data_IF_101329749487
#
_entry.id   IF_101329749487
#
_cell.length_a   1.000
_cell.length_b   1.000
_cell.length_c   1.000
_cell.angle_alpha   90.00
_cell.angle_beta   90.00
_cell.angle_gamma   90.00
#
_symmetry.space_group_name_H-M   'P 1'
#
loop_
_entity.id
_entity.type
_entity.pdbx_description
1 polymer ?
#
# COMPACT_ATOMS: atom_id res chain seq x y z
N UNK A 1 -52.92 21.89 -2.03
CA UNK A 1 -54.11 21.55 -2.55
C UNK A 1 -55.43 22.46 -3.28
N UNK A 2 -55.26 23.57 -2.21
CA UNK A 2 -56.48 24.81 -2.69
C UNK A 2 -56.01 25.41 -3.49
N UNK A 3 -54.77 26.31 -3.43
CA UNK A 3 -54.28 27.45 -4.30
C UNK A 3 -53.90 27.02 -5.82
N UNK A 4 -53.88 25.65 -6.02
CA UNK A 4 -53.53 25.01 -7.41
C UNK A 4 -54.81 24.49 -8.16
N UNK A 5 -55.58 24.31 -7.65
CA UNK A 5 -57.02 23.96 -7.58
C UNK A 5 -57.86 25.40 -8.28
N UNK A 6 -58.00 25.97 -7.49
CA UNK A 6 -58.11 27.81 -7.92
C UNK A 6 -57.77 28.48 -9.17
N UNK A 7 -56.28 28.16 -9.44
CA UNK A 7 -55.77 28.92 -10.51
C UNK A 7 -56.39 28.13 -11.59
N UNK A 8 -56.02 26.52 -11.52
CA UNK A 8 -56.63 25.81 -12.54
C UNK A 8 -58.27 26.02 -13.20
N UNK A 9 -58.94 26.93 -11.91
CA UNK A 9 -60.70 26.45 -12.01
C UNK A 9 -60.64 28.40 -12.78
N UNK A 10 -59.68 29.02 -12.06
CA UNK A 10 -59.16 30.54 -13.24
C UNK A 10 -58.96 30.79 -14.60
N UNK A 11 -58.20 29.84 -14.85
CA UNK A 11 -57.79 29.36 -16.30
C UNK A 11 -58.88 28.73 -16.78
N UNK A 12 -59.20 27.64 -16.56
CA UNK A 12 -60.62 27.27 -17.19
C UNK A 12 -61.99 28.63 -17.50
N UNK A 13 -61.97 29.34 -16.16
CA UNK A 13 -63.04 30.17 -16.44
C UNK A 13 -62.52 31.62 -17.37
N UNK A 14 -61.33 31.78 -17.39
CA UNK A 14 -61.00 32.67 -18.56
C UNK A 14 -60.55 31.99 -20.17
N UNK A 15 -60.60 30.56 -20.12
CA UNK A 15 -60.80 29.80 -21.64
C UNK A 15 -62.09 29.58 -22.00
N UNK A 16 -63.49 29.26 -20.58
CA UNK A 16 -64.83 29.84 -20.54
C UNK A 16 -65.43 31.25 -21.41
N UNK A 17 -64.36 32.53 -20.96
CA UNK A 17 -65.07 33.57 -21.15
C UNK A 17 -64.93 34.09 -23.01
N UNK A 18 -63.53 33.35 -23.62
CA UNK A 18 -63.12 33.82 -24.71
C UNK A 18 -64.31 32.65 -25.70
N UNK A 19 -64.66 31.41 -25.33
CA UNK A 19 -65.54 30.87 -25.82
C UNK A 19 -67.25 31.06 -25.81
N UNK A 20 -67.75 31.75 -25.06
CA UNK A 20 -69.17 31.71 -24.93
C UNK A 20 -69.53 32.78 -24.93
N UNK A 21 -69.06 34.25 -25.02
CA UNK A 21 -69.46 35.59 -25.70
C UNK A 21 -70.05 35.49 -27.19
N UNK A 22 -71.07 35.71 -27.20
CA UNK A 22 -72.29 35.06 -28.52
C UNK A 22 -72.03 36.29 -29.56
N UNK A 23 -71.03 37.55 -29.27
CA UNK A 23 -71.33 38.56 -29.96
C UNK A 23 -70.22 38.55 -31.47
N UNK A 24 -69.64 37.35 -31.67
CA UNK A 24 -68.92 37.07 -33.13
C UNK A 24 -68.73 36.16 -33.94
N UNK A 25 -70.27 35.37 -34.39
CA UNK A 25 -70.85 34.56 -35.28
C UNK A 25 -71.28 35.69 -36.17
N UNK A 26 -71.10 37.23 -36.60
CA UNK A 26 -71.42 37.82 -37.41
C UNK A 26 -71.08 38.09 -38.83
N UNK A 27 -69.51 37.90 -38.93
CA UNK A 27 -68.35 38.33 -39.77
C UNK A 27 -67.27 37.68 -39.72
N UNK A 28 -67.61 36.19 -40.67
CA UNK A 28 -66.75 34.65 -40.56
C UNK A 28 -67.27 34.79 -42.38
N UNK A 29 -66.06 35.38 -42.82
CA UNK A 29 -65.52 34.87 -44.28
C UNK A 29 -65.46 33.52 -43.86
N UNK A 30 -65.48 32.30 -45.34
CA UNK A 30 -65.54 30.94 -45.84
C UNK A 30 -64.61 30.35 -45.56
N UNK A 31 -63.89 31.03 -45.12
CA UNK A 31 -61.97 30.16 -45.23
C UNK A 31 -61.59 30.35 -43.67
N UNK A 32 -62.06 31.17 -42.79
CA UNK A 32 -61.66 31.26 -41.42
C UNK A 32 -61.14 30.40 -40.75
N UNK A 33 -62.59 29.42 -40.77
CA UNK A 33 -62.48 27.84 -40.10
C UNK A 33 -61.69 26.71 -40.26
N UNK A 34 -60.57 27.29 -41.13
CA UNK A 34 -59.44 26.21 -41.09
C UNK A 34 -58.41 27.02 -40.00
N UNK A 35 -58.05 28.00 -39.81
CA UNK A 35 -57.10 28.83 -39.49
C UNK A 35 -57.50 28.59 -37.27
N UNK A 36 -58.53 28.97 -37.41
CA UNK A 36 -59.14 28.20 -36.09
C UNK A 36 -59.03 26.81 -35.21
N UNK A 37 -59.14 25.99 -36.37
CA UNK A 37 -59.16 24.03 -36.02
C UNK A 37 -57.38 24.65 -35.79
N UNK A 38 -56.78 24.63 -36.84
CA UNK A 38 -55.43 24.53 -36.76
C UNK A 38 -54.53 24.94 -35.45
N UNK A 39 -55.37 26.26 -34.58
CA UNK A 39 -54.55 27.14 -33.75
C UNK A 39 -55.33 26.06 -32.11
N UNK A 40 -56.25 25.49 -32.83
CA UNK A 40 -57.02 24.81 -31.34
C UNK A 40 -56.08 23.58 -30.95
N UNK A 41 -55.55 22.89 -32.74
CA UNK A 41 -54.64 21.48 -32.48
C UNK A 41 -53.62 21.93 -31.63
N UNK A 42 -52.78 23.12 -31.86
CA UNK A 42 -51.76 23.59 -31.93
C UNK A 42 -52.12 23.86 -30.53
N UNK A 43 -52.83 24.68 -29.83
CA UNK A 43 -52.72 24.51 -28.14
C UNK A 43 -52.64 23.38 -27.84
N UNK A 44 -53.97 22.45 -28.23
CA UNK A 44 -53.57 21.28 -27.33
C UNK A 44 -52.80 20.11 -27.48
N UNK A 45 -51.55 20.31 -28.77
CA UNK A 45 -50.63 19.64 -28.40
C UNK A 45 -49.47 20.42 -27.67
N UNK A 46 -49.73 21.63 -27.60
CA UNK A 46 -48.30 22.64 -26.52
C UNK A 46 -49.01 22.06 -25.28
N UNK A 47 -50.33 22.31 -24.66
CA UNK A 47 -50.65 21.68 -23.42
C UNK A 47 -50.16 20.18 -23.41
N UNK A 48 -50.44 19.24 -24.28
CA UNK A 48 -49.88 17.83 -23.78
C UNK A 48 -48.12 18.26 -23.36
N UNK A 49 -47.74 18.30 -24.43
CA UNK A 49 -46.16 18.54 -24.24
C UNK A 49 -45.70 19.31 -22.67
N UNK A 50 -46.39 20.56 -22.30
CA UNK A 50 -46.45 21.08 -20.94
C UNK A 50 -46.28 20.03 -19.80
N UNK A 51 -47.77 19.39 -20.22
CA UNK A 51 -48.19 18.25 -19.20
C UNK A 51 -47.39 17.15 -19.29
N UNK A 52 -46.73 16.86 -20.29
CA UNK A 52 -45.74 15.43 -20.45
C UNK A 52 -44.68 16.13 -19.86
N UNK A 53 -43.94 17.17 -19.89
CA UNK A 53 -42.85 18.06 -18.63
C UNK A 53 -43.03 17.76 -17.60
N UNK A 54 -43.98 18.84 -17.12
CA UNK A 54 -44.59 18.74 -15.50
C UNK A 54 -45.13 17.25 -14.85
N UNK A 55 -45.41 16.51 -16.08
CA UNK A 55 -46.28 15.41 -14.84
C UNK A 55 -44.79 14.35 -15.42
N UNK A 56 -44.56 13.79 -16.50
CA UNK A 56 -43.41 12.75 -16.83
C UNK A 56 -42.06 13.17 -15.88
N UNK A 57 -41.73 13.95 -15.21
CA UNK A 57 -41.04 13.99 -14.41
C UNK A 57 -40.85 13.18 -12.69
N UNK A 58 -42.11 13.68 -12.19
CA UNK A 58 -42.09 13.12 -10.59
C UNK A 58 -41.51 13.74 -10.16
N UNK A 59 -40.63 14.45 -10.16
CA UNK A 59 -39.36 14.46 -9.54
C UNK A 59 -39.58 15.89 -9.01
N UNK A 60 -40.68 16.82 -9.31
CA UNK A 60 -40.68 17.99 -9.16
C UNK A 60 -41.80 18.43 -8.09
N UNK A 61 -42.23 17.20 -7.15
CA UNK A 61 -43.53 17.34 -6.05
C UNK A 61 -42.77 16.70 -5.09
N UNK A 62 -41.46 16.37 -5.15
CA UNK A 62 -40.86 15.77 -3.24
C UNK A 62 -40.63 17.30 -2.97
N UNK A 63 -40.70 17.36 -1.66
CA UNK A 63 -40.47 18.39 -0.81
C UNK A 63 -39.23 18.13 -0.19
N UNK A 64 -38.82 19.38 -0.59
CA UNK A 64 -36.97 18.78 -0.11
C UNK A 64 -36.66 19.71 1.24
N UNK A 65 -35.91 19.65 1.97
CA UNK A 65 -35.14 20.24 3.04
C UNK A 65 -33.72 20.65 2.82
N UNK A 66 -32.99 21.59 2.79
CA UNK A 66 -31.47 21.90 2.25
C UNK A 66 -31.21 22.47 3.98
N UNK A 67 -29.80 21.84 3.62
CA UNK A 67 -28.67 21.88 4.74
C UNK A 67 -27.24 22.25 4.15
N UNK A 68 -26.62 22.30 4.88
CA UNK A 68 -25.46 23.82 4.95
C UNK A 68 -24.24 22.47 5.65
N UNK A 69 -23.27 21.84 4.92
CA UNK A 69 -22.09 21.62 5.43
C UNK A 69 -20.86 22.15 5.08
N UNK A 70 -20.25 22.07 6.04
CA UNK A 70 -18.66 23.21 6.32
C UNK A 70 -17.48 21.67 6.04
N UNK A 71 -17.18 21.63 4.85
CA UNK A 71 -15.63 20.57 4.48
C UNK A 71 -14.53 21.81 4.47
N UNK A 72 -13.36 21.43 5.11
CA UNK A 72 -12.07 22.12 5.71
C UNK A 72 -11.55 21.26 4.59
N UNK A 73 -11.43 20.22 3.75
CA UNK A 73 -10.75 19.25 3.11
C UNK A 73 -10.76 20.05 1.73
N UNK A 74 -10.22 19.06 1.08
CA UNK A 74 -10.87 19.50 -0.45
C UNK A 74 -12.14 18.75 -1.13
N UNK A 75 -12.94 19.48 -1.78
CA UNK A 75 -14.06 19.17 -2.27
C UNK A 75 -13.67 18.54 -3.91
N UNK A 76 -12.86 18.01 -4.22
CA UNK A 76 -12.40 17.74 -5.49
C UNK A 76 -12.82 16.67 -6.04
N UNK A 77 -13.54 16.44 -6.61
CA UNK A 77 -14.64 15.26 -7.36
C UNK A 77 -16.31 15.00 -7.07
N UNK A 78 -16.23 16.25 -6.32
CA UNK A 78 -17.72 16.53 -5.85
C UNK A 78 -18.04 17.79 -6.53
N UNK A 79 -19.76 17.01 -7.24
CA UNK A 79 -20.59 18.10 -8.36
C UNK A 79 -21.88 17.95 -7.80
N UNK A 80 -22.30 19.29 -8.49
CA UNK A 80 -23.70 19.61 -8.74
C UNK A 80 -24.63 18.01 -8.76
N UNK A 81 -25.61 17.66 -7.89
CA UNK A 81 -26.27 16.60 -8.44
C UNK A 81 -25.49 14.99 -7.56
N UNK A 82 -23.56 15.32 -7.38
CA UNK A 82 -23.21 14.23 -6.36
C UNK A 82 -24.83 13.35 -5.13
N UNK A 83 -24.43 12.24 -5.17
CA UNK A 83 -25.64 11.75 -4.65
C UNK A 83 -25.44 12.23 -2.81
N UNK A 84 -26.60 12.46 -2.27
CA UNK A 84 -26.54 12.63 -0.55
C UNK A 84 -26.91 10.66 -0.08
N UNK A 85 -25.93 9.91 0.59
CA UNK A 85 -26.50 8.88 0.84
C UNK A 85 -26.64 8.88 2.54
N UNK A 86 -27.41 8.17 3.32
CA UNK A 86 -27.17 7.56 4.70
C UNK A 86 -27.31 6.14 4.38
N UNK A 87 -25.90 5.48 4.93
CA UNK A 87 -25.87 4.34 5.66
C UNK A 87 -25.86 3.41 3.84
N UNK A 88 -25.32 3.82 2.59
CA UNK A 88 -25.56 3.32 1.43
C UNK A 88 -27.23 4.09 0.85
N UNK A 89 -27.74 4.18 1.69
CA UNK A 89 -29.11 4.95 0.48
C UNK A 89 -29.43 5.83 0.27
N UNK A 90 -29.59 6.35 -1.22
CA UNK A 90 -29.33 7.43 -1.37
C UNK A 90 -30.97 8.06 -0.83
N UNK A 91 -30.79 9.75 -0.30
CA UNK A 91 -31.74 10.24 0.23
C UNK A 91 -31.55 12.08 0.03
N UNK A 92 -30.87 12.09 -1.00
CA UNK A 92 -30.93 13.75 -1.67
C UNK A 92 -29.83 13.75 -2.70
N UNK A 93 -29.57 15.12 -2.97
CA UNK A 93 -28.12 15.29 -3.63
C UNK A 93 -27.44 16.60 -3.20
N UNK A 94 -26.78 16.56 -4.28
CA UNK A 94 -25.93 18.34 -3.50
C UNK A 94 -26.60 19.38 -4.81
N UNK A 95 -27.13 20.33 -4.32
CA UNK A 95 -27.61 21.35 -4.62
C UNK A 95 -26.56 22.16 -4.89
N UNK A 96 -25.76 22.74 -4.23
CA UNK A 96 -24.40 23.83 -4.31
C UNK A 96 -23.45 23.72 -3.83
N UNK A 97 -21.96 24.52 -4.52
CA UNK A 97 -21.18 24.31 -3.95
C UNK A 97 -20.67 25.68 -3.96
N UNK A 98 -20.67 26.51 -2.89
CA UNK A 98 -20.34 27.82 -2.69
C UNK A 98 -18.67 27.64 -2.18
N UNK A 99 -17.99 28.81 -2.67
CA UNK A 99 -16.49 29.13 -2.26
C UNK A 99 -16.53 30.73 -1.57
N UNK A 100 -16.95 30.96 -0.38
CA UNK A 100 -16.73 32.16 0.20
C UNK A 100 -15.44 32.50 0.78
N UNK A 101 -14.86 33.80 0.14
CA UNK A 101 -13.53 34.29 -0.15
C UNK A 101 -13.67 35.62 0.80
N UNK A 102 -14.85 35.29 2.13
CA UNK A 102 -14.83 36.28 2.43
C UNK A 102 -15.04 36.40 4.23
N UNK A 103 -14.82 34.74 4.62
CA UNK A 103 -14.47 34.79 6.03
C UNK A 103 -13.14 34.80 6.64
N UNK A 104 -12.63 35.76 7.04
CA UNK A 104 -11.24 36.08 7.51
C UNK A 104 -10.85 35.05 9.13
N UNK A 105 -11.52 34.42 9.52
CA UNK A 105 -11.52 33.44 10.94
C UNK A 105 -10.81 31.73 10.41
N UNK A 106 -11.48 31.57 8.81
CA UNK A 106 -11.53 29.74 8.69
C UNK A 106 -11.01 30.15 6.82
N UNK A 107 -10.07 30.05 6.64
CA UNK A 107 -9.69 30.61 4.98
C UNK A 107 -9.84 29.16 4.17
N UNK A 108 -10.26 27.93 5.03
CA UNK A 108 -10.32 26.94 4.21
C UNK A 108 -11.54 26.25 4.19
N UNK A 109 -13.05 26.90 4.85
CA UNK A 109 -14.21 26.01 4.92
C UNK A 109 -15.12 26.41 3.95
N UNK A 110 -15.45 24.84 2.88
CA UNK A 110 -16.40 25.35 1.43
C UNK A 110 -17.53 24.48 2.25
N UNK A 111 -18.53 25.78 2.56
CA UNK A 111 -19.79 25.31 2.41
C UNK A 111 -21.16 24.38 1.14
N UNK A 112 -21.01 23.55 1.47
CA UNK A 112 -21.91 22.51 0.54
C UNK A 112 -23.19 22.67 0.73
N UNK A 113 -24.06 22.71 0.14
CA UNK A 113 -25.46 22.97 0.18
C UNK A 113 -26.19 21.63 -0.37
N UNK A 114 -26.82 20.90 0.31
CA UNK A 114 -27.60 19.68 0.33
C UNK A 114 -29.05 19.36 0.20
N UNK A 115 -29.32 18.83 -0.73
CA UNK A 115 -30.95 18.84 -0.39
C UNK A 115 -31.03 17.41 -0.45
N UNK A 116 -32.19 17.25 0.66
CA UNK A 116 -33.15 15.52 1.32
C UNK A 116 -34.33 15.72 0.87
N UNK A 117 -34.56 14.76 0.89
CA UNK A 117 -36.56 14.28 0.32
C UNK A 117 -36.97 14.01 2.06
N UNK A 118 -38.44 15.21 2.31
CA UNK A 118 -38.49 14.50 3.28
C UNK A 118 -39.07 13.29 4.18
N UNK A 119 -39.76 12.42 2.96
CA UNK A 119 -40.54 11.57 2.58
C UNK A 119 -39.05 10.08 3.24
N UNK A 120 -37.86 10.46 3.22
CA UNK A 120 -36.74 9.14 3.39
C UNK A 120 -36.39 9.09 5.11
N UNK A 121 -37.07 10.28 5.68
CA UNK A 121 -36.98 10.32 7.49
C UNK A 121 -37.74 9.55 8.23
N UNK A 122 -38.49 8.65 7.89
CA UNK A 122 -39.94 8.31 9.00
C UNK A 122 -39.21 7.74 10.49
N UNK A 123 -39.17 8.68 11.42
CA UNK A 123 -39.16 8.07 12.50
C UNK A 123 -40.77 7.33 12.91
N UNK A 124 -40.39 6.12 13.16
CA UNK A 124 -41.38 5.74 13.59
C UNK A 124 -41.71 5.61 15.24
N UNK A 125 -42.63 6.29 15.75
CA UNK A 125 -42.71 6.91 16.83
C UNK A 125 -43.21 8.53 16.63
N UNK A 126 -44.67 8.25 17.09
CA UNK A 126 -45.63 9.06 17.33
C UNK A 126 -45.82 10.43 16.15
N UNK A 127 -47.32 10.25 15.65
CA UNK A 127 -47.86 11.25 14.66
C UNK A 127 -48.00 13.09 16.02
N UNK A 128 -47.54 12.70 16.99
CA UNK A 128 -48.29 13.49 18.74
C UNK A 128 -47.12 14.86 18.01
N UNK A 129 -47.81 16.17 17.93
CA UNK A 129 -47.13 17.25 18.10
C UNK A 129 -46.31 17.83 17.14
N UNK A 130 -46.04 18.60 16.30
CA UNK A 130 -45.31 20.03 15.76
C UNK A 130 -43.67 19.89 16.06
N UNK A 131 -43.14 18.49 15.89
CA UNK A 131 -41.82 18.75 16.16
C UNK A 131 -41.16 19.55 14.81
N UNK A 132 -40.05 20.06 14.89
CA UNK A 132 -39.19 20.93 14.16
C UNK A 132 -38.26 20.05 13.78
N UNK A 133 -38.26 20.36 12.06
CA UNK A 133 -36.96 19.62 11.87
C UNK A 133 -35.65 19.91 12.11
N UNK A 134 -35.81 21.42 13.11
CA UNK A 134 -34.43 21.18 13.90
C UNK A 134 -34.22 20.28 15.16
N UNK A 135 -35.47 19.95 16.04
CA UNK A 135 -35.34 19.00 16.65
C UNK A 135 -35.11 17.75 16.35
N UNK A 136 -35.67 17.43 15.36
CA UNK A 136 -35.37 16.01 14.88
C UNK A 136 -34.24 16.33 14.33
N UNK A 137 -33.15 16.66 13.62
CA UNK A 137 -32.16 17.10 13.06
C UNK A 137 -30.75 17.18 14.39
N UNK A 138 -30.89 17.66 15.56
CA UNK A 138 -30.50 18.51 16.85
C UNK A 138 -30.64 16.44 17.58
N UNK A 139 -31.73 15.77 17.50
CA UNK A 139 -31.38 14.54 18.50
C UNK A 139 -30.78 13.78 17.69
N UNK A 140 -30.71 13.58 15.92
CA UNK A 140 -29.81 12.90 15.15
C UNK A 140 -28.48 13.41 15.45
N UNK A 141 -28.05 14.79 15.40
CA UNK A 141 -26.20 15.29 15.37
C UNK A 141 -26.06 14.40 17.30
N UNK A 142 -26.62 14.89 18.37
CA UNK A 142 -26.53 14.36 19.42
C UNK A 142 -26.71 12.56 19.54
N UNK A 143 -26.98 12.18 18.50
CA UNK A 143 -26.65 10.36 18.01
C UNK A 143 -25.87 9.76 17.51
N UNK A 144 -24.61 11.13 16.92
CA UNK A 144 -23.62 10.71 16.25
C UNK A 144 -23.76 11.73 14.65
N UNK A 145 -24.89 11.53 14.49
CA UNK A 145 -24.78 12.52 12.69
C UNK A 145 -24.15 12.74 12.02
N UNK A 146 -23.22 12.51 11.23
CA UNK A 146 -21.71 13.07 11.09
C UNK A 146 -22.03 13.22 9.09
N UNK A 147 -21.44 14.18 8.59
CA UNK A 147 -20.82 14.26 7.55
C UNK A 147 -19.49 14.14 6.88
N UNK A 148 -19.91 13.55 5.77
CA UNK A 148 -18.54 13.22 5.57
C UNK A 148 -18.02 12.94 3.71
N UNK A 149 -17.02 13.38 2.81
CA UNK A 149 -16.96 12.83 1.85
C UNK A 149 -16.28 11.34 1.75
N UNK A 150 -17.08 11.06 0.75
CA UNK A 150 -16.52 9.03 0.61
C UNK A 150 -16.12 9.60 -1.44
N UNK A 151 -15.62 8.54 -2.04
CA UNK A 151 -15.36 7.94 -3.00
C UNK A 151 -16.21 7.17 -3.72
N UNK A 152 -17.09 7.63 -4.61
CA UNK A 152 -18.38 7.17 -5.07
C UNK A 152 -17.39 6.28 -6.42
N UNK A 153 -16.46 7.23 -7.13
CA UNK A 153 -15.89 5.74 -7.98
C UNK A 153 -14.44 6.33 -8.11
N UNK A 154 -13.64 4.76 -8.00
CA UNK A 154 -12.24 5.35 -8.14
C UNK A 154 -11.92 5.59 -9.35
N UNK A 155 -12.29 5.38 -10.63
CA UNK A 155 -12.20 5.51 -12.14
C UNK A 155 -11.79 6.92 -12.10
N UNK A 156 -13.46 7.55 -11.96
CA UNK A 156 -13.63 9.09 -12.34
C UNK A 156 -13.04 10.18 -11.08
N UNK A 157 -12.65 9.35 -9.75
CA UNK A 157 -12.50 10.56 -8.94
C UNK A 157 -13.55 10.63 -8.07
N UNK A 158 -14.91 10.74 -8.47
CA UNK A 158 -15.64 11.26 -8.44
C UNK A 158 -16.01 10.91 -6.71
N UNK A 159 -16.77 11.78 -5.89
CA UNK A 159 -17.19 12.01 -4.68
C UNK A 159 -18.78 11.95 -4.26
N UNK A 160 -19.33 11.29 -3.24
CA UNK A 160 -20.91 11.45 -2.43
C UNK A 160 -20.39 11.88 -1.28
N UNK A 161 -21.38 12.29 -0.84
CA UNK A 161 -21.86 12.63 0.53
C UNK A 161 -22.44 11.35 1.10
N UNK A 162 -21.57 11.16 2.16
CA UNK A 162 -22.46 10.15 3.36
C UNK A 162 -22.50 10.71 4.60
N UNK A 163 -23.68 10.52 4.84
CA UNK A 163 -24.01 10.84 5.87
C UNK A 163 -24.09 9.32 7.02
N UNK A 164 -23.29 9.00 7.83
CA UNK A 164 -23.52 8.19 9.21
C UNK A 164 -23.37 8.33 10.63
N UNK A 165 -23.63 7.54 11.20
CA UNK A 165 -23.38 7.51 12.55
C UNK A 165 -22.12 7.18 13.22
N UNK A 166 -21.48 8.28 14.07
CA UNK A 166 -19.95 8.32 14.76
C UNK A 166 -20.45 9.06 15.82
N UNK A 167 -20.37 8.30 17.03
CA UNK A 167 -20.81 8.70 18.02
C UNK A 167 -19.47 9.34 18.45
N UNK A 168 -18.31 8.74 18.37
CA UNK A 168 -17.13 8.53 18.75
C UNK A 168 -16.24 9.68 18.39
N UNK A 169 -17.19 10.49 17.12
CA UNK A 169 -16.32 11.48 17.02
C UNK A 169 -17.10 13.27 17.74
N UNK A 170 -15.78 13.98 17.82
CA UNK A 170 -16.17 15.13 18.15
C UNK A 170 -17.02 16.32 17.64
N UNK A 171 -18.19 16.75 17.22
CA UNK A 171 -19.03 17.49 16.25
C UNK A 171 -18.15 18.69 15.77
N UNK A 172 -17.94 19.23 14.84
CA UNK A 172 -17.50 20.28 14.19
C UNK A 172 -18.15 21.03 13.69
N UNK A 173 -18.91 22.13 14.36
CA UNK A 173 -19.24 23.06 13.73
C UNK A 173 -18.80 23.78 13.31
N UNK A 174 -18.74 24.53 12.16
CA UNK A 174 -18.72 25.72 11.66
C UNK A 174 -19.13 26.98 12.09
N UNK A 175 -19.96 26.94 12.95
CA UNK A 175 -19.88 28.50 13.60
C UNK A 175 -19.88 29.38 13.01
N UNK A 176 -20.61 29.61 11.86
CA UNK A 176 -21.34 30.45 10.67
C UNK A 176 -22.58 30.40 10.82
N UNK A 177 -23.05 32.18 10.96
CA UNK A 177 -24.26 32.13 10.77
C UNK A 177 -24.78 32.23 9.19
N UNK A 178 -25.55 31.25 9.71
CA UNK A 178 -26.27 30.62 8.42
C UNK A 178 -27.86 30.29 8.29
N UNK A 179 -28.02 31.01 7.20
CA UNK A 179 -30.08 31.00 7.31
C UNK A 179 -30.35 29.39 6.86
N UNK A 180 -29.52 28.32 6.87
CA UNK A 180 -29.65 26.90 6.61
C UNK A 180 -28.98 25.90 8.19
N UNK A 181 -29.90 24.70 7.94
CA UNK A 181 -29.27 24.42 9.24
C UNK A 181 -28.08 23.38 8.92
N UNK A 182 -27.06 23.51 9.69
CA UNK A 182 -25.78 23.08 9.84
C UNK A 182 -25.99 20.97 10.34
N UNK A 183 -25.17 20.40 9.13
CA UNK A 183 -24.75 19.36 10.03
C UNK A 183 -23.63 19.34 9.96
N UNK A 184 -23.07 18.59 11.20
CA UNK A 184 -21.57 18.54 11.44
C UNK A 184 -20.72 17.79 10.16
N UNK A 185 -19.42 17.89 10.39
CA UNK A 185 -18.52 17.24 8.99
C UNK A 185 -17.53 16.54 9.65
N UNK A 186 -17.01 15.60 9.47
CA UNK A 186 -15.77 14.61 9.82
C UNK A 186 -14.72 14.79 8.77
N UNK A 187 -13.55 14.18 8.96
CA UNK A 187 -12.58 14.32 8.10
C UNK A 187 -12.58 12.69 7.16
N UNK A 188 -12.35 13.21 5.55
CA UNK A 188 -12.48 12.12 4.77
C UNK A 188 -11.79 10.76 5.06
N UNK A 189 -12.00 9.73 5.08
CA UNK A 189 -11.42 8.85 4.99
C UNK A 189 -9.75 8.71 4.01
N UNK A 190 -9.81 9.60 2.49
CA UNK A 190 -8.12 9.98 2.38
C UNK A 190 -8.04 10.68 2.38
N UNK A 191 -7.97 11.50 3.19
CA UNK A 191 -7.66 12.49 3.96
C UNK A 191 -6.86 11.98 5.39
N UNK A 192 -7.55 11.27 6.16
CA UNK A 192 -7.14 10.16 7.00
C UNK A 192 -6.04 9.80 6.89
N UNK A 193 -5.93 8.43 5.50
CA UNK A 193 -4.95 7.96 5.11
C UNK A 193 -4.27 8.72 4.52
N UNK A 194 -3.98 9.64 4.07
CA UNK A 194 -2.74 10.62 3.45
C UNK A 194 -1.95 11.27 4.85
N UNK A 195 -2.76 11.91 5.99
CA UNK A 195 -2.45 11.89 7.16
C UNK A 195 -1.40 10.96 7.64
N UNK A 196 -2.04 9.91 8.10
CA UNK A 196 -1.45 8.50 8.67
C UNK A 196 -0.19 8.39 7.89
N UNK A 197 -0.12 8.39 6.30
CA UNK A 197 1.31 8.06 5.99
C UNK A 197 2.33 8.80 5.57
N UNK A 198 1.63 10.32 6.14
CA UNK A 198 2.73 11.16 5.84
C UNK A 198 3.59 11.03 7.69
N UNK A 199 2.95 10.65 8.56
CA UNK A 199 3.77 10.22 9.89
C UNK A 199 4.24 8.74 9.56
N UNK A 200 4.05 8.25 8.87
CA UNK A 200 4.69 6.56 8.66
C UNK A 200 6.05 6.60 8.15
N UNK A 201 7.09 5.94 8.96
CA UNK A 201 8.54 6.64 8.53
C UNK A 201 8.81 5.84 7.64
N UNK A 202 8.14 5.96 6.02
CA UNK A 202 9.02 5.51 4.92
C UNK A 202 10.57 5.28 4.60
N UNK A 203 10.89 6.88 4.92
CA UNK A 203 12.03 6.86 5.00
C UNK A 203 13.10 6.22 6.60
N UNK A 204 12.55 5.68 6.87
CA UNK A 204 13.01 4.65 8.46
C UNK A 204 13.31 3.31 6.97
N UNK A 205 11.98 2.96 6.38
CA UNK A 205 12.34 1.62 5.45
C UNK A 205 13.32 1.90 4.99
N UNK A 206 12.69 3.15 4.20
CA UNK A 206 13.83 3.48 2.45
C UNK A 206 15.19 2.86 3.34
N UNK A 207 15.27 4.21 4.37
CA UNK A 207 17.58 4.08 4.68
C UNK A 207 17.40 2.62 5.29
N UNK A 208 16.86 1.77 6.19
CA UNK A 208 17.27 0.41 5.99
C UNK A 208 17.18 -0.67 5.33
N UNK A 209 16.51 -0.63 4.08
CA UNK A 209 16.98 -1.43 3.07
C UNK A 209 17.84 -0.70 2.60
N UNK A 210 18.41 0.53 2.40
CA UNK A 210 19.53 0.84 1.29
C UNK A 210 20.76 0.66 2.60
N UNK A 211 20.54 0.49 3.68
CA UNK A 211 21.33 0.55 4.47
C UNK A 211 22.02 -1.37 4.15
N UNK A 212 20.93 -2.31 4.44
CA UNK A 212 21.10 -3.40 3.69
C UNK A 212 22.01 -3.57 2.25
N UNK A 213 21.25 -3.03 1.61
CA UNK A 213 22.30 -3.21 -0.20
C UNK A 213 23.95 -2.49 0.11
N UNK A 214 23.98 -1.42 1.11
CA UNK A 214 25.02 -0.71 1.17
C UNK A 214 26.17 -1.65 1.46
N UNK A 215 25.61 -2.17 3.17
CA UNK A 215 26.30 -3.34 3.44
C UNK A 215 26.79 -4.41 2.29
N UNK A 216 26.05 -4.79 1.89
CA UNK A 216 26.23 -5.83 1.23
C UNK A 216 27.85 -5.54 -0.04
N UNK A 217 27.64 -4.57 -0.24
CA UNK A 217 28.31 -3.65 -1.24
C UNK A 217 29.77 -2.93 -0.64
N UNK A 218 29.96 -2.95 0.65
CA UNK A 218 30.97 -2.55 1.35
C UNK A 218 31.65 -3.74 2.08
N UNK A 219 30.69 -4.86 2.20
CA UNK A 219 31.03 -6.69 2.12
C UNK A 219 31.94 -6.84 1.03
N UNK A 220 31.11 -6.85 -0.11
CA UNK A 220 31.81 -7.37 -0.93
C UNK A 220 33.40 -6.71 -2.02
N UNK A 221 33.28 -5.08 -1.31
CA UNK A 221 34.53 -4.63 -1.69
C UNK A 221 35.33 -4.71 -0.30
N UNK A 222 35.33 -5.25 0.84
CA UNK A 222 35.84 -4.59 1.67
C UNK A 222 37.27 -5.51 2.21
N UNK A 223 38.39 -4.82 2.97
CA UNK A 223 39.42 -5.24 2.52
C UNK A 223 39.67 -7.11 2.98
N UNK A 224 38.96 -7.23 3.65
CA UNK A 224 38.62 -8.69 3.96
C UNK A 224 38.73 -9.32 2.71
N UNK A 225 37.93 -9.69 1.90
CA UNK A 225 37.65 -10.24 0.51
C UNK A 225 38.78 -10.68 -0.10
N UNK A 226 39.64 -9.02 -0.11
CA UNK A 226 40.95 -8.78 -0.62
C UNK A 226 42.07 -9.85 0.10
N UNK A 227 42.04 -9.93 1.24
CA UNK A 227 42.45 -10.92 2.03
C UNK A 227 42.73 -12.08 2.24
N UNK A 228 41.38 -12.49 1.58
CA UNK A 228 40.95 -13.63 1.47
C UNK A 228 41.16 -14.20 -0.32
N UNK A 229 41.30 -13.53 -0.62
CA UNK A 229 41.94 -13.91 -1.89
C UNK A 229 43.44 -13.83 -2.38
N UNK A 230 44.11 -13.22 -1.16
CA UNK A 230 45.45 -13.25 -1.66
C UNK A 230 46.38 -14.53 -0.61
N UNK A 231 45.30 -14.66 0.36
CA UNK A 231 45.46 -15.77 1.38
C UNK A 231 45.82 -17.03 0.44
N UNK A 232 44.35 -16.90 -0.45
CA UNK A 232 44.30 -18.14 -1.54
C UNK A 232 45.24 -18.60 -2.47
N UNK A 233 45.70 -17.36 -3.23
CA UNK A 233 46.49 -17.33 -4.27
C UNK A 233 47.93 -17.47 -3.48
N UNK A 234 48.51 -17.53 -2.11
CA UNK A 234 49.17 -17.75 -1.73
C UNK A 234 48.94 -19.18 -1.38
N UNK A 235 48.19 -19.67 -1.11
CA UNK A 235 48.13 -21.68 -0.77
C UNK A 235 47.96 -22.06 -2.09
N UNK A 236 47.41 -21.41 -3.07
CA UNK A 236 47.23 -22.16 -4.23
C UNK A 236 48.68 -22.33 -4.64
N UNK A 237 49.60 -21.13 -4.67
CA UNK A 237 50.85 -21.05 -5.62
C UNK A 237 51.93 -22.29 -4.34
N UNK A 238 51.45 -22.35 -2.96
CA UNK A 238 52.37 -23.54 -2.71
C UNK A 238 52.10 -24.97 -2.69
N UNK A 239 50.82 -25.06 -3.30
CA UNK A 239 50.22 -26.53 -3.34
C UNK A 239 51.14 -27.14 -5.09
N UNK A 240 50.89 -25.83 -5.84
CA UNK A 240 51.23 -26.05 -7.38
C UNK A 240 53.15 -26.38 -7.30
N UNK A 241 54.32 -25.28 -6.40
CA UNK A 241 55.22 -25.50 -6.10
C UNK A 241 55.72 -26.60 -5.61
N UNK A 242 54.49 -27.48 -4.14
CA UNK A 242 54.81 -28.72 -3.96
C UNK A 242 54.54 -30.05 -4.80
N UNK A 243 53.62 -29.82 -6.00
CA UNK A 243 53.48 -30.85 -7.22
C UNK A 243 54.53 -30.56 -7.82
N UNK A 244 54.80 -29.09 -8.36
CA UNK A 244 56.30 -29.37 -9.60
C UNK A 244 57.41 -30.03 -8.73
N UNK A 245 57.60 -30.07 -7.87
CA UNK A 245 58.73 -30.59 -7.01
C UNK A 245 58.84 -32.03 -6.13
N UNK A 246 57.89 -32.56 -6.24
CA UNK A 246 57.71 -33.90 -5.65
C UNK A 246 59.20 -34.54 -6.23
N UNK A 247 59.55 -34.50 -7.65
CA UNK A 247 60.35 -35.49 -8.11
C UNK A 247 61.97 -35.71 -8.02
N UNK A 248 62.44 -34.71 -7.50
CA UNK A 248 63.68 -34.09 -7.14
C UNK A 248 64.55 -33.52 -6.39
N UNK A 249 63.69 -32.86 -4.75
CA UNK A 249 64.55 -32.51 -4.03
C UNK A 249 63.55 -32.94 -2.74
N UNK A 250 64.12 -33.66 -1.84
CA UNK A 250 64.24 -33.93 -0.41
C UNK A 250 63.93 -33.33 0.55
N UNK A 251 65.56 -32.29 0.87
CA UNK A 251 65.45 -31.31 1.65
C UNK A 251 64.45 -29.93 1.46
N UNK A 252 64.12 -29.68 0.04
CA UNK A 252 63.48 -28.35 0.47
C UNK A 252 62.29 -28.77 0.58
N UNK A 253 61.67 -29.95 -0.07
CA UNK A 253 60.03 -30.31 0.70
C UNK A 253 60.22 -29.90 1.94
N UNK A 254 60.97 -29.73 3.07
CA UNK A 254 60.18 -29.81 4.23
C UNK A 254 59.65 -28.31 4.74
N UNK A 255 60.50 -26.78 3.71
CA UNK A 255 60.39 -25.60 3.93
C UNK A 255 58.93 -25.41 3.53
N UNK A 256 58.98 -25.75 1.91
CA UNK A 256 57.69 -25.58 0.86
C UNK A 256 56.63 -26.42 1.95
N UNK A 257 56.36 -27.32 2.47
CA UNK A 257 55.11 -28.15 3.29
C UNK A 257 55.05 -27.05 4.12
N UNK A 258 55.49 -26.56 5.21
CA UNK A 258 55.51 -25.88 5.95
C UNK A 258 55.37 -24.38 5.96
N UNK A 259 55.73 -24.17 5.73
CA UNK A 259 55.00 -22.93 4.60
C UNK A 259 53.43 -22.79 3.84
N UNK A 260 53.50 -24.18 2.84
CA UNK A 260 51.96 -24.35 2.49
C UNK A 260 50.79 -24.84 4.01
N UNK A 261 50.88 -25.19 4.94
CA UNK A 261 50.53 -25.65 5.96
C UNK A 261 50.22 -24.30 6.70
N UNK A 262 51.24 -23.50 7.09
CA UNK A 262 51.09 -21.51 7.48
C UNK A 262 50.29 -21.56 6.44
N UNK A 263 50.67 -20.59 5.37
CA UNK A 263 49.34 -20.16 4.32
C UNK A 263 48.00 -20.70 4.58
N UNK A 264 47.47 -22.21 4.15
CA UNK A 264 46.41 -23.10 4.71
C UNK A 264 45.75 -22.58 5.52
N UNK A 265 46.85 -22.43 7.14
CA UNK A 265 46.02 -22.02 7.79
C UNK A 265 45.74 -20.64 8.70
N UNK A 266 46.57 -19.81 7.84
CA UNK A 266 45.97 -18.06 8.14
C UNK A 266 44.64 -17.67 6.73
N UNK A 267 44.78 -18.69 5.60
CA UNK A 267 43.51 -18.56 5.03
C UNK A 267 42.41 -19.17 5.52
N UNK A 268 42.40 -20.08 6.25
CA UNK A 268 41.11 -20.81 7.29
C UNK A 268 40.57 -20.03 8.00
N UNK A 269 42.15 -19.27 9.36
CA UNK A 269 41.36 -18.54 10.11
C UNK A 269 40.57 -16.92 9.82
N UNK A 270 41.19 -16.70 8.55
CA UNK A 270 40.55 -15.24 8.17
C UNK A 270 39.12 -15.67 7.15
N UNK A 271 39.11 -16.51 6.73
CA UNK A 271 37.92 -17.07 6.05
C UNK A 271 36.67 -17.81 7.31
N UNK A 272 37.31 -18.13 8.50
CA UNK A 272 36.43 -18.27 9.19
C UNK A 272 35.92 -17.29 10.06
N UNK A 273 36.74 -16.45 10.52
CA UNK A 273 36.37 -14.92 10.93
C UNK A 273 35.31 -14.16 10.04
N UNK A 274 35.57 -14.10 8.41
CA UNK A 274 34.63 -13.72 7.57
C UNK A 274 33.28 -13.88 7.66
N UNK A 275 33.27 -15.76 7.84
CA UNK A 275 31.68 -15.92 8.03
C UNK A 275 30.84 -16.36 8.80
N UNK A 276 32.06 -16.25 10.07
CA UNK A 276 31.19 -15.77 11.12
C UNK A 276 30.37 -14.39 11.17
N UNK A 277 31.39 -13.61 10.95
CA UNK A 277 30.69 -12.06 10.67
C UNK A 277 29.53 -11.89 9.30
N UNK A 278 29.62 -12.43 8.88
CA UNK A 278 28.39 -12.26 7.60
C UNK A 278 27.63 -13.12 8.13
N UNK A 279 27.32 -14.21 9.04
CA UNK A 279 26.33 -14.70 9.36
C UNK A 279 25.74 -13.74 10.93
N UNK A 280 26.62 -12.99 11.34
CA UNK A 280 25.79 -12.54 12.44
C UNK A 280 25.06 -10.96 11.66
N UNK A 281 25.88 -10.73 11.06
CA UNK A 281 25.58 -9.48 10.03
C UNK A 281 24.38 -9.61 9.36
N UNK A 282 23.91 -10.75 9.09
CA UNK A 282 22.69 -11.35 8.20
C UNK A 282 21.96 -11.73 9.20
N UNK A 283 21.84 -11.91 10.33
CA UNK A 283 20.71 -12.40 11.43
C UNK A 283 20.26 -11.25 11.81
N UNK A 284 20.98 -9.97 12.05
CA UNK A 284 20.80 -8.99 12.93
C UNK A 284 19.52 -8.70 11.48
N UNK A 285 20.32 -8.15 10.53
CA UNK A 285 19.21 -7.91 9.35
C UNK A 285 18.02 -8.58 9.45
N UNK A 286 18.01 -9.88 9.68
CA UNK A 286 16.31 -10.78 9.87
C UNK A 286 15.96 -10.12 11.32
N UNK A 287 16.59 -10.21 11.87
CA UNK A 287 16.16 -9.73 13.24
C UNK A 287 15.55 -8.30 13.07
N UNK A 288 15.94 -7.27 12.09
CA UNK A 288 15.41 -5.78 12.24
C UNK A 288 14.32 -6.11 10.92
N UNK A 289 14.28 -7.09 10.21
CA UNK A 289 13.07 -6.50 9.31
C UNK A 289 11.77 -7.04 10.33
N UNK A 290 12.18 -8.52 10.78
CA UNK A 290 10.66 -9.01 11.59
C UNK A 290 10.59 -7.99 12.57
N UNK A 291 11.22 -7.33 13.73
CA UNK A 291 11.14 -6.07 14.51
C UNK A 291 10.14 -4.99 13.51
N UNK A 292 10.34 -4.64 12.68
CA UNK A 292 10.04 -3.64 11.70
C UNK A 292 8.27 -4.80 11.24
N UNK A 293 8.19 -5.00 11.00
CA UNK A 293 6.96 -6.38 10.43
C UNK A 293 6.35 -5.93 12.15
N UNK A 294 6.61 -6.35 13.24
CA UNK A 294 5.98 -6.38 14.25
C UNK A 294 5.27 -5.38 14.51
N UNK A 295 6.09 -4.15 14.45
CA UNK A 295 5.58 -2.91 14.91
C UNK A 295 4.70 -2.32 13.82
N UNK A 296 4.85 -2.35 12.50
CA UNK A 296 3.58 -2.26 11.43
C UNK A 296 2.69 -2.83 12.06
N UNK A 297 2.62 -4.11 12.09
CA UNK A 297 1.33 -5.05 12.73
C UNK A 297 0.67 -4.22 13.67
N UNK A 298 1.37 -4.26 14.79
CA UNK A 298 1.06 -3.30 15.71
C UNK A 298 0.63 -2.29 16.02
N UNK A 299 0.59 -1.48 14.80
CA UNK A 299 0.29 -0.29 14.48
C UNK A 299 -0.96 -0.45 13.67
N UNK A 300 -0.80 -1.36 12.62
CA UNK A 300 -2.63 -1.84 11.92
C UNK A 300 -3.11 -2.28 13.25
N UNK A 301 -2.87 -3.08 13.89
CA UNK A 301 -4.24 -4.02 14.72
C UNK A 301 -4.66 -2.28 15.76
N UNK A 302 -3.67 -1.47 15.93
CA UNK A 302 -4.17 -0.27 17.06
C UNK A 302 -5.80 0.62 16.14
N UNK A 303 -5.15 0.72 14.58
CA UNK A 303 -6.52 1.04 13.38
C UNK A 303 -7.78 0.04 14.16
N UNK A 304 -8.90 0.30 14.85
CA UNK A 304 -9.99 -0.31 14.80
C UNK A 304 -10.86 -0.46 13.71
N UNK A 305 -11.92 -1.92 13.70
CA UNK A 305 -12.54 -2.52 13.52
C UNK A 305 -13.58 -1.50 12.25
N UNK A 306 -12.34 -1.58 11.17
CA UNK A 306 -12.69 -0.94 9.76
C UNK A 306 -11.87 -1.65 8.43
N UNK A 307 -10.81 -2.16 9.02
CA UNK A 307 -9.89 -2.04 7.79
C UNK A 307 -9.59 -3.69 7.31
N UNK A 308 -10.29 -4.62 7.80
CA UNK A 308 -10.22 -5.67 7.17
C UNK A 308 -9.56 -6.02 5.96
N UNK A 309 -9.94 -5.46 4.77
CA UNK A 309 -9.44 -5.46 3.15
C UNK A 309 -7.92 -5.18 3.35
N UNK A 310 -7.52 -4.07 3.80
CA UNK A 310 -6.13 -3.40 4.06
C UNK A 310 -5.01 -4.28 5.15
N UNK A 311 -5.75 -4.58 6.15
CA UNK A 311 -4.49 -5.79 7.11
C UNK A 311 -4.74 -6.81 6.07
N UNK A 312 -5.74 -7.14 5.58
CA UNK A 312 -5.41 -8.50 4.65
C UNK A 312 -4.81 -8.36 3.05
N UNK A 313 -4.71 -7.40 2.64
CA UNK A 313 -3.11 -7.13 1.89
C UNK A 313 -1.90 -6.79 2.21
N UNK A 314 -2.17 -6.25 3.57
CA UNK A 314 -0.87 -5.60 3.88
C UNK A 314 -0.50 -6.85 4.78
N UNK A 315 -1.08 -7.75 5.26
CA UNK A 315 -0.61 -9.22 5.82
C UNK A 315 0.10 -10.24 4.42
N UNK A 316 -1.02 -9.96 3.54
CA UNK A 316 -0.34 -10.96 2.12
C UNK A 316 0.49 -10.18 1.40
N UNK A 317 1.11 -9.27 1.27
CA UNK A 317 2.38 -8.45 0.86
C UNK A 317 3.73 -8.47 1.94
N UNK A 318 3.34 -8.97 3.15
CA UNK A 318 4.06 -9.47 4.27
C UNK A 318 4.23 -10.89 4.15
N UNK A 319 3.42 -11.74 3.72
CA UNK A 319 3.85 -12.83 3.52
C UNK A 319 4.62 -12.95 2.59
N UNK A 320 4.00 -12.14 0.97
CA UNK A 320 5.17 -12.50 -0.10
C UNK A 320 6.57 -11.98 0.25
N UNK A 321 6.69 -10.95 1.06
CA UNK A 321 8.23 -10.62 1.51
C UNK A 321 8.68 -11.76 2.60
N UNK A 322 8.23 -12.34 3.34
CA UNK A 322 8.66 -13.46 3.97
C UNK A 322 8.64 -14.66 2.65
N UNK A 323 7.89 -14.97 2.44
CA UNK A 323 7.73 -16.05 1.23
C UNK A 323 9.33 -15.92 0.46
N UNK A 324 9.82 -14.64 -0.36
CA UNK A 324 10.96 -14.64 -0.88
C UNK A 324 12.08 -13.92 0.16
N UNK A 325 11.90 -13.88 1.13
CA UNK A 325 13.35 -13.79 1.74
C UNK A 325 13.26 -14.92 2.33
N UNK A 326 12.74 -15.80 2.97
CA UNK A 326 13.19 -16.99 3.63
C UNK A 326 14.32 -18.12 2.69
N UNK A 327 13.88 -18.35 1.39
CA UNK A 327 15.09 -19.12 0.44
C UNK A 327 16.44 -18.62 0.16
N UNK A 328 16.19 -17.45 0.34
CA UNK A 328 17.77 -16.48 0.63
C UNK A 328 18.08 -16.88 1.72
N UNK A 329 17.73 -16.81 2.67
CA UNK A 329 17.96 -16.77 4.08
C UNK A 329 18.44 -18.44 4.43
N UNK A 330 17.70 -19.19 4.04
CA UNK A 330 18.16 -21.16 3.59
C UNK A 330 19.39 -21.31 2.67
N UNK A 331 19.16 -21.30 1.78
CA UNK A 331 20.19 -20.95 0.63
C UNK A 331 21.28 -20.26 1.01
N UNK A 332 21.55 -19.41 1.83
CA UNK A 332 23.09 -18.87 2.14
C UNK A 332 23.22 -19.78 3.53
N UNK A 333 22.51 -19.81 4.45
CA UNK A 333 22.76 -21.34 5.11
C UNK A 333 23.42 -22.35 4.75
N UNK A 334 23.07 -23.33 3.73
CA UNK A 334 23.50 -24.06 3.25
C UNK A 334 24.92 -23.48 2.59
N UNK A 335 25.12 -22.47 1.66
CA UNK A 335 26.51 -22.31 1.21
C UNK A 335 27.40 -22.24 2.28
N UNK A 336 27.13 -21.74 4.03
CA UNK A 336 27.80 -21.14 4.56
C UNK A 336 28.26 -22.91 5.38
N UNK A 337 27.25 -23.59 5.67
CA UNK A 337 27.35 -24.45 6.10
C UNK A 337 28.26 -25.56 5.31
N UNK A 338 28.08 -25.62 3.87
CA UNK A 338 28.96 -26.46 2.73
C UNK A 338 30.50 -25.79 3.15
N UNK A 339 30.77 -24.49 2.52
CA UNK A 339 32.12 -24.12 3.08
C UNK A 339 32.25 -24.39 4.41
N UNK A 340 31.81 -24.17 5.42
CA UNK A 340 32.41 -24.60 6.83
C UNK A 340 32.58 -25.81 6.63
N UNK A 341 31.98 -26.75 6.27
CA UNK A 341 32.29 -28.50 6.20
C UNK A 341 33.58 -28.27 5.47
N UNK A 342 33.87 -27.64 4.29
CA UNK A 342 35.45 -27.81 3.55
C UNK A 342 36.22 -27.49 4.08
N UNK A 343 35.72 -26.31 5.13
CA UNK A 343 36.62 -25.69 6.21
C UNK A 343 37.61 -26.59 7.09
N UNK A 344 36.78 -27.26 7.76
CA UNK A 344 36.69 -28.23 8.77
C UNK A 344 37.26 -29.43 8.27
N UNK A 345 36.96 -29.92 6.58
CA UNK A 345 37.87 -30.99 6.10
C UNK A 345 39.80 -30.62 6.03
N UNK A 346 39.72 -29.34 5.62
CA UNK A 346 40.91 -28.83 4.93
C UNK A 346 41.62 -28.53 6.83
N UNK A 347 41.19 -28.07 7.30
CA UNK A 347 41.87 -27.84 8.50
C UNK A 347 42.25 -29.43 9.29
N UNK A 348 41.84 -30.26 9.17
CA UNK A 348 41.81 -31.71 10.09
C UNK A 348 43.22 -32.25 8.96
N UNK A 349 43.36 -32.10 7.28
CA UNK A 349 44.10 -32.24 6.77
C UNK A 349 45.42 -31.63 6.93
N UNK A 350 45.31 -29.98 6.92
CA UNK A 350 46.82 -29.24 7.65
C UNK A 350 47.04 -29.79 8.99
N UNK A 351 45.71 -30.18 10.32
CA UNK A 351 46.37 -31.06 11.32
C UNK A 351 47.27 -31.95 11.03
N UNK A 352 46.81 -32.70 10.23
CA UNK A 352 47.62 -33.93 10.19
C UNK A 352 48.75 -33.88 9.44
N UNK A 353 49.11 -32.97 8.78
CA UNK A 353 50.26 -32.50 8.04
C UNK A 353 51.53 -32.08 8.71
N UNK A 354 50.72 -31.43 10.05
CA UNK A 354 51.75 -30.79 11.26
C UNK A 354 52.19 -31.91 12.07
N UNK A 355 51.42 -33.15 12.47
CA UNK A 355 51.46 -34.35 13.19
C UNK A 355 52.54 -34.77 12.13
N UNK A 356 52.49 -35.22 11.24
CA UNK A 356 53.76 -36.08 10.02
C UNK A 356 54.60 -34.88 9.95
N UNK A 357 54.79 -33.79 9.94
CA UNK A 357 56.13 -33.02 9.96
C UNK A 357 56.78 -33.03 11.62
N UNK A 358 55.94 -33.27 12.37
CA UNK A 358 56.82 -33.61 13.70
C UNK A 358 57.22 -34.87 13.85
N UNK A 359 56.38 -36.04 13.23
CA UNK A 359 57.43 -37.53 12.76
C UNK A 359 58.31 -37.41 12.29
N UNK A 360 58.79 -36.88 10.88
CA UNK A 360 59.41 -36.40 10.52
C UNK A 360 61.28 -36.70 11.04
N UNK A 361 61.19 -35.28 12.41
CA UNK A 361 62.29 -35.68 12.95
C UNK A 361 62.60 -36.39 14.15
N UNK A 362 61.69 -37.68 13.75
CA UNK A 362 61.95 -39.09 14.53
C UNK A 362 61.82 -40.17 14.06
N UNK A 363 62.00 -40.25 12.46
CA UNK A 363 62.16 -40.92 11.53
C UNK A 363 63.67 -41.43 11.12
N UNK A 364 64.15 -42.47 11.86
CA UNK A 364 65.39 -42.78 11.75
C UNK A 364 65.63 -44.47 10.50
N UNK A 365 64.16 -44.68 9.82
CA UNK A 365 64.56 -46.07 9.03
C UNK A 365 63.20 -45.78 8.14
N UNK A 366 62.76 -46.32 6.53
CA UNK A 366 62.53 -45.94 5.67
C UNK A 366 61.02 -46.46 5.57
N UNK A 367 59.64 -45.61 6.19
CA UNK A 367 58.59 -46.05 6.63
C UNK A 367 57.85 -46.19 5.26
N UNK A 368 57.26 -46.42 4.80
CA UNK A 368 56.47 -47.06 3.65
C UNK A 368 55.15 -46.14 4.15
N UNK A 369 54.65 -46.59 5.30
CA UNK A 369 52.89 -45.70 5.46
C UNK A 369 53.22 -44.19 5.78
N UNK A 370 54.29 -43.64 5.41
CA UNK A 370 54.54 -41.85 5.73
C UNK A 370 54.18 -41.33 4.23
N UNK A 371 54.75 -42.14 3.04
CA UNK A 371 54.33 -42.16 1.85
C UNK A 371 52.90 -42.25 1.51
N UNK A 372 52.18 -43.42 1.85
CA UNK A 372 51.08 -43.35 1.80
C UNK A 372 49.96 -42.59 2.55
N UNK A 373 50.61 -42.31 3.72
CA UNK A 373 49.50 -41.15 4.48
C UNK A 373 49.81 -39.55 3.76
N UNK A 374 50.88 -38.95 3.33
CA UNK A 374 51.01 -37.99 2.46
C UNK A 374 50.49 -38.08 1.02
N UNK A 375 50.28 -39.19 0.26
CA UNK A 375 49.82 -38.85 -0.60
C UNK A 375 48.32 -39.18 -0.47
N UNK A 376 47.67 -39.52 0.91
CA UNK A 376 46.06 -39.85 0.79
C UNK A 376 45.95 -38.09 0.94
N UNK A 377 46.83 -37.35 2.50
CA UNK A 377 46.20 -36.40 3.01
C UNK A 377 46.54 -35.44 1.42
N UNK A 378 47.64 -34.93 0.56
CA UNK A 378 47.97 -34.60 -0.63
C UNK A 378 46.46 -34.34 -1.85
N UNK A 379 46.10 -35.92 -1.93
CA UNK A 379 45.28 -35.88 -3.09
C UNK A 379 43.62 -35.08 -1.99
N UNK A 380 43.51 -35.71 -0.58
CA UNK A 380 42.17 -34.60 0.01
C UNK A 380 42.32 -33.00 0.13
N UNK A 381 43.58 -32.84 -0.15
CA UNK A 381 43.85 -31.08 -0.12
C UNK A 381 43.74 -30.78 -1.08
N UNK A 382 44.01 -31.38 -2.48
CA UNK A 382 43.82 -31.04 -3.86
C UNK A 382 42.19 -30.80 -4.01
N UNK A 383 41.22 -31.95 -3.58
CA UNK A 383 39.79 -32.21 -3.63
C UNK A 383 38.62 -31.07 -3.02
N UNK A 384 40.17 -30.66 -1.84
CA UNK A 384 39.25 -29.62 -1.41
C UNK A 384 39.66 -28.30 -2.32
N UNK A 385 40.70 -27.90 -2.29
CA UNK A 385 41.34 -26.91 -3.27
C UNK A 385 40.11 -26.67 -4.74
N UNK A 386 40.29 -28.24 -5.13
CA UNK A 386 39.03 -27.80 -6.56
C UNK A 386 37.34 -27.59 -6.30
N UNK A 387 37.55 -27.76 -4.89
CA UNK A 387 35.81 -27.37 -4.54
C UNK A 387 36.18 -26.10 -4.31
N UNK A 388 36.63 -25.44 -3.94
CA UNK A 388 36.92 -23.80 -3.35
C UNK A 388 37.02 -23.46 -4.79
N UNK A 389 37.72 -23.57 -5.78
CA UNK A 389 38.10 -23.10 -6.62
C UNK A 389 36.48 -23.18 -7.85
N UNK A 390 36.01 -24.25 -7.77
CA UNK A 390 34.55 -24.09 -8.73
C UNK A 390 33.75 -23.31 -7.75
N UNK A 391 33.72 -23.36 -6.20
CA UNK A 391 32.89 -22.41 -5.57
C UNK A 391 33.35 -20.53 -6.45
N UNK A 392 34.37 -20.40 -6.37
CA UNK A 392 35.41 -18.87 -6.46
C UNK A 392 34.75 -18.70 -7.62
N UNK A 393 35.12 -19.61 -9.26
CA UNK A 393 34.48 -19.51 -10.41
C UNK A 393 33.05 -19.19 -10.43
N UNK A 394 32.11 -19.73 -9.36
CA UNK A 394 30.56 -19.50 -9.58
C UNK A 394 30.04 -18.78 -8.86
N UNK A 395 30.92 -17.75 -7.84
CA UNK A 395 30.77 -16.31 -7.70
C UNK A 395 31.31 -15.62 -8.53
N UNK A 396 32.16 -15.55 -8.83
CA UNK A 396 32.67 -14.36 -10.12
C UNK A 396 31.60 -14.28 -11.34
N UNK A 397 31.34 -15.55 -11.67
CA UNK A 397 30.29 -15.72 -13.17
C UNK A 397 29.14 -15.47 -12.63
N UNK A 398 28.74 -15.75 -11.44
CA UNK A 398 27.31 -15.36 -10.73
C UNK A 398 27.28 -14.59 -9.36
N UNK A 399 27.29 -13.18 -9.59
CA UNK A 399 27.38 -12.65 -8.32
C UNK A 399 25.70 -12.26 -7.36
N UNK A 400 24.89 -12.35 -8.74
CA UNK A 400 23.03 -12.16 -8.56
C UNK A 400 22.99 -13.62 -8.19
N UNK A 401 23.37 -14.57 -7.89
CA UNK A 401 23.04 -16.11 -7.25
C UNK A 401 23.04 -16.19 -5.77
N UNK A 402 24.09 -15.58 -5.36
CA UNK A 402 24.39 -14.49 -3.56
C UNK A 402 22.67 -14.11 -3.37
N UNK A 403 21.80 -13.28 -3.70
CA UNK A 403 20.72 -12.47 -3.74
C UNK A 403 19.55 -13.25 -4.13
N UNK A 404 19.36 -14.17 -5.03
CA UNK A 404 18.33 -14.84 -5.67
C UNK A 404 18.04 -16.42 -5.34
N UNK A 405 18.40 -16.64 -4.93
CA UNK A 405 18.92 -18.19 -3.94
C UNK A 405 18.71 -18.84 -5.12
N UNK A 406 19.48 -20.16 -5.43
CA UNK A 406 19.51 -21.80 -6.51
C UNK A 406 18.11 -21.56 -6.98
N UNK A 407 17.63 -21.37 -8.03
CA UNK A 407 16.38 -21.94 -8.53
C UNK A 407 16.51 -23.13 -8.85
#
# INVERSE_FOLDING_TARGET
>A
MLNSLIAFMEFLTFYRGIFFDGSCVSLMDKNSGKFMVGAFVLGAIALVVVGIVVFGSGALFAEKNVFVLHFSGSVKGLNVGSPVVLRGVKIGAVKDIRINAASVDHPFSIPVLIEINKDCVVMQGDSSGNQTIEETLDALIKQGLRAKLEMQSLVTGQLLVALDFEPDTTPRFSGLESSYLEIPTTQSDIEELTSKLKQAPIEEIFNKVFSIISNVDTFLNSESINELLVAMTAALNSINGLAAHMDNELPDLSSNLVSTVSDAKKFISTADKEVVDLSLSLKKAIADIQNLVAVALSKVNSMGAGVDETVVSAQNLLAGIHQEVAPVSSGLQDVLKSARNTMISAQKASDQATEMLKGIDRITDSDSALLYNLNTTLAEISDAARSVRMLAEYIERHPEAFIQGKQ
#
